data_IF_200744822968
#
_entry.id   IF_200744822968
#
_cell.length_a   1.000
_cell.length_b   1.000
_cell.length_c   1.000
_cell.angle_alpha   90.00
_cell.angle_beta   90.00
_cell.angle_gamma   90.00
#
_symmetry.space_group_name_H-M   'P 1'
#
loop_
_entity.id
_entity.type
_entity.pdbx_description
1 polymer ?
#
# COMPACT_ATOMS: atom_id res chain seq x y z
N UNK A 1 9.71 -19.48 -0.32
CA UNK A 1 8.50 -20.12 -0.10
C UNK A 1 7.91 -19.59 1.16
N UNK A 2 6.32 -19.36 0.98
CA UNK A 2 5.75 -18.65 2.15
C UNK A 2 5.62 -19.93 3.24
N UNK A 3 6.37 -20.16 4.36
CA UNK A 3 6.32 -20.77 5.79
C UNK A 3 4.68 -21.09 6.54
N UNK A 4 3.63 -21.90 5.98
CA UNK A 4 2.53 -22.36 6.50
C UNK A 4 3.00 -23.40 7.66
N UNK A 5 4.65 -24.03 7.83
CA UNK A 5 4.41 -24.79 9.11
C UNK A 5 3.81 -24.62 10.20
N UNK A 6 3.95 -23.37 10.47
CA UNK A 6 3.72 -23.17 12.01
C UNK A 6 2.08 -22.85 12.35
N UNK A 7 1.32 -23.36 10.70
CA UNK A 7 -0.15 -23.42 11.09
C UNK A 7 -0.59 -25.01 11.84
N UNK A 8 0.45 -26.16 11.25
CA UNK A 8 0.42 -27.18 12.47
C UNK A 8 -0.03 -27.20 14.09
N UNK A 9 0.65 -26.06 14.41
CA UNK A 9 0.74 -26.04 16.03
C UNK A 9 -0.96 -25.36 16.44
N UNK A 10 -1.27 -24.24 15.55
CA UNK A 10 -2.80 -23.57 15.76
C UNK A 10 -3.69 -24.45 15.68
N UNK A 11 -5.06 -23.98 16.72
CA UNK A 11 -5.98 -24.95 16.68
C UNK A 11 -6.73 -25.57 15.83
N UNK A 12 -7.30 -26.85 16.09
CA UNK A 12 -7.76 -27.26 14.45
C UNK A 12 -8.97 -26.17 13.24
N UNK A 13 -10.02 -25.70 14.56
CA UNK A 13 -10.83 -24.57 14.10
C UNK A 13 -9.96 -23.58 13.06
N UNK A 14 -8.78 -22.64 13.85
CA UNK A 14 -8.22 -21.87 13.40
C UNK A 14 -7.22 -22.14 12.12
N UNK A 15 -7.24 -23.38 11.96
CA UNK A 15 -6.15 -23.66 10.78
C UNK A 15 -7.16 -24.27 10.08
N UNK A 16 -8.05 -25.10 10.19
CA UNK A 16 -9.27 -25.38 9.32
C UNK A 16 -9.42 -24.09 8.05
N UNK A 17 -10.36 -23.08 8.94
CA UNK A 17 -10.80 -21.36 8.41
C UNK A 17 -9.33 -20.97 7.52
N UNK A 18 -8.35 -20.66 8.20
CA UNK A 18 -6.96 -20.16 7.56
C UNK A 18 -6.80 -21.24 6.13
N UNK A 19 -6.83 -22.36 6.24
CA UNK A 19 -6.51 -22.72 5.24
C UNK A 19 -7.52 -22.64 3.94
N UNK A 20 -8.93 -23.22 4.56
CA UNK A 20 -9.95 -22.43 3.52
C UNK A 20 -9.54 -21.12 2.91
N UNK A 21 -9.69 -20.11 3.99
CA UNK A 21 -8.79 -18.96 3.20
C UNK A 21 -8.05 -18.57 2.26
N UNK A 22 -6.42 -19.23 2.65
CA UNK A 22 -5.51 -19.18 1.61
C UNK A 22 -6.15 -19.91 0.70
N UNK A 23 -7.08 -20.87 0.68
CA UNK A 23 -7.14 -21.84 -1.03
C UNK A 23 -7.88 -20.59 -1.55
N UNK A 24 -9.04 -19.75 -0.90
CA UNK A 24 -9.87 -18.61 -1.84
C UNK A 24 -8.94 -18.13 -2.32
N UNK A 25 -8.28 -17.38 -1.23
CA UNK A 25 -6.83 -16.23 -2.06
C UNK A 25 -6.19 -16.83 -3.42
N UNK A 26 -5.48 -17.67 -3.02
CA UNK A 26 -4.75 -18.31 -3.95
C UNK A 26 -5.22 -18.33 -5.55
N UNK A 27 -6.93 -18.96 -5.38
CA UNK A 27 -7.73 -18.75 -6.24
C UNK A 27 -8.06 -17.50 -7.16
N UNK A 28 -8.41 -16.66 -6.00
CA UNK A 28 -8.75 -15.16 -6.38
C UNK A 28 -7.10 -14.56 -7.38
N UNK A 29 -5.95 -14.80 -6.61
CA UNK A 29 -4.44 -14.31 -7.19
C UNK A 29 -4.57 -15.08 -8.64
N UNK A 30 -5.15 -16.00 -8.67
CA UNK A 30 -4.59 -17.02 -10.58
C UNK A 30 -4.99 -16.57 -11.50
N UNK A 31 -6.71 -16.17 -10.95
CA UNK A 31 -7.87 -15.40 -11.71
C UNK A 31 -7.57 -13.71 -11.78
N UNK A 32 -7.10 -13.30 -11.67
CA UNK A 32 -7.06 -11.60 -11.12
C UNK A 32 -5.71 -11.51 -11.90
N UNK A 33 -4.39 -12.55 -11.39
CA UNK A 33 -2.95 -11.56 -11.67
C UNK A 33 -2.39 -12.71 -12.75
N UNK A 34 -1.66 -12.13 -13.49
CA UNK A 34 -0.52 -12.80 -14.28
C UNK A 34 -0.15 -14.18 -13.60
N UNK A 35 0.45 -15.20 -14.37
CA UNK A 35 1.35 -16.25 -13.58
C UNK A 35 3.10 -15.69 -13.75
N UNK A 36 3.68 -16.12 -12.78
CA UNK A 36 4.62 -15.31 -11.43
C UNK A 36 6.02 -16.14 -13.14
N UNK A 37 6.55 -15.31 -13.98
CA UNK A 37 7.56 -15.22 -14.81
C UNK A 37 8.79 -14.69 -13.78
N UNK A 38 9.56 -15.51 -13.97
CA UNK A 38 11.39 -15.31 -13.57
C UNK A 38 11.84 -14.64 -14.78
N UNK A 39 11.98 -14.12 -16.21
CA UNK A 39 12.21 -13.43 -16.79
C UNK A 39 11.82 -12.60 -17.46
N UNK A 40 10.65 -13.00 -17.91
CA UNK A 40 10.08 -12.27 -19.07
C UNK A 40 9.07 -10.98 -18.61
N UNK A 41 8.75 -11.14 -17.15
CA UNK A 41 7.57 -9.96 -16.89
C UNK A 41 8.00 -9.47 -15.41
N UNK A 42 7.27 -8.29 -14.75
CA UNK A 42 7.75 -8.28 -13.38
C UNK A 42 6.46 -7.79 -12.89
N UNK A 43 5.83 -8.19 -11.99
CA UNK A 43 5.07 -7.94 -10.83
C UNK A 43 5.09 -6.49 -9.65
N UNK A 44 4.95 -5.42 -10.04
CA UNK A 44 5.02 -3.86 -9.19
C UNK A 44 3.56 -3.99 -8.32
N UNK A 45 3.56 -3.74 -7.32
CA UNK A 45 1.97 -2.99 -6.59
C UNK A 45 2.40 -1.70 -5.54
N UNK A 46 1.43 -1.62 -5.26
CA UNK A 46 1.49 -0.48 -3.60
C UNK A 46 -0.09 -1.38 -3.12
N UNK A 47 0.56 -0.93 -1.51
CA UNK A 47 -0.49 -1.28 -0.64
C UNK A 47 -0.03 -0.40 0.47
N UNK A 48 -0.97 0.08 0.52
CA UNK A 48 -1.42 0.75 2.26
C UNK A 48 -2.01 0.06 3.16
N UNK A 49 -1.19 -0.71 4.12
CA UNK A 49 -1.54 -1.80 5.09
C UNK A 49 -2.13 -1.49 6.42
N UNK A 50 -2.44 -0.11 6.36
CA UNK A 50 -3.72 0.37 7.18
C UNK A 50 -3.02 0.19 8.97
N UNK A 51 -1.87 1.52 9.00
CA UNK A 51 -1.93 1.23 10.74
C UNK A 51 -1.39 -0.04 11.21
N UNK A 52 -0.48 -0.58 10.83
CA UNK A 52 -0.03 -2.35 10.83
C UNK A 52 0.51 -2.60 12.57
N UNK A 53 0.01 -2.50 13.12
CA UNK A 53 -0.53 -3.48 14.48
C UNK A 53 0.05 -2.70 15.33
N UNK A 54 -0.43 -1.10 15.38
CA UNK A 54 -0.11 -0.82 16.91
C UNK A 54 -1.08 -0.65 18.10
N UNK A 55 -2.41 -0.73 17.15
CA UNK A 55 -3.56 -0.77 17.99
C UNK A 55 -4.34 0.43 19.03
N UNK A 56 -3.72 1.38 18.04
CA UNK A 56 -4.17 2.86 18.82
C UNK A 56 -5.42 3.19 18.79
N UNK A 57 -6.50 2.28 17.75
CA UNK A 57 -8.02 2.49 17.67
C UNK A 57 -8.66 1.60 18.78
N UNK A 58 -7.66 0.53 19.11
CA UNK A 58 -8.67 -0.36 19.91
C UNK A 58 -8.91 -1.45 18.67
N UNK A 59 -8.73 -1.66 17.96
CA UNK A 59 -9.26 -2.73 16.91
C UNK A 59 -8.39 -4.02 17.32
N UNK A 60 -7.33 -4.01 18.14
CA UNK A 60 -6.73 -5.10 18.36
C UNK A 60 -5.45 -4.96 17.25
N UNK A 61 -4.28 -5.80 17.97
CA UNK A 61 -3.09 -5.97 16.71
C UNK A 61 -4.16 -6.74 15.56
N UNK A 62 -3.76 -7.06 14.97
CA UNK A 62 -4.55 -8.33 14.07
C UNK A 62 -4.31 -9.56 14.31
N UNK A 63 -5.45 -10.31 14.22
CA UNK A 63 -5.09 -11.84 14.43
C UNK A 63 -4.14 -12.94 13.64
N UNK A 64 -3.66 -13.70 14.37
CA UNK A 64 -2.66 -14.38 13.58
C UNK A 64 -2.92 -15.44 12.53
N UNK A 65 -4.32 -15.53 11.97
CA UNK A 65 -5.00 -15.75 10.39
C UNK A 65 -4.47 -14.52 9.51
N UNK A 66 -5.13 -13.62 10.15
CA UNK A 66 -4.57 -12.57 9.24
C UNK A 66 -3.36 -12.17 8.90
N UNK A 67 -2.01 -12.48 9.56
CA UNK A 67 -1.08 -12.69 9.25
C UNK A 67 -0.60 -13.29 7.84
N UNK A 68 -1.75 -14.52 8.02
CA UNK A 68 -0.91 -15.41 6.81
C UNK A 68 -1.84 -14.93 5.45
N UNK A 69 -2.79 -14.34 5.68
CA UNK A 69 -3.67 -13.80 4.62
C UNK A 69 -2.61 -12.29 3.91
N UNK A 70 -2.07 -11.99 4.45
CA UNK A 70 -1.51 -11.00 4.43
C UNK A 70 0.47 -11.60 3.19
N UNK A 71 0.94 -12.55 4.16
CA UNK A 71 1.72 -12.99 3.47
C UNK A 71 1.35 -13.88 2.11
N UNK A 72 0.26 -14.37 2.02
CA UNK A 72 -0.06 -14.79 0.65
C UNK A 72 0.05 -13.66 -0.47
N UNK A 73 -0.92 -13.00 0.23
CA UNK A 73 -1.30 -11.67 -0.38
C UNK A 73 0.51 -10.64 -1.11
N UNK A 74 0.98 -10.57 -0.34
CA UNK A 74 2.49 -10.25 -0.43
C UNK A 74 3.09 -10.73 -1.33
N UNK A 75 3.19 -12.43 -1.67
CA UNK A 75 3.84 -13.42 -2.20
C UNK A 75 3.61 -13.18 -3.51
N UNK A 76 2.54 -12.65 -4.11
CA UNK A 76 2.09 -12.59 -5.82
C UNK A 76 2.64 -11.29 -6.03
N UNK A 77 3.35 -10.57 -5.35
CA UNK A 77 4.56 -9.56 -5.82
C UNK A 77 5.53 -9.82 -5.76
N UNK A 78 6.35 -9.23 -7.13
CA UNK A 78 8.17 -9.45 -7.47
C UNK A 78 8.46 -7.90 -6.34
N UNK A 79 7.72 -7.25 -6.48
CA UNK A 79 8.53 -5.75 -5.45
C UNK A 79 6.74 -4.91 -4.59
N UNK A 80 6.57 -4.85 -3.95
CA UNK A 80 5.77 -4.45 -3.20
C UNK A 80 5.47 -2.74 -2.52
N UNK A 81 5.89 -1.92 -2.65
CA UNK A 81 5.55 -0.40 -1.86
C UNK A 81 4.28 -0.80 -0.90
N UNK A 82 4.65 -0.55 0.18
CA UNK A 82 3.83 -0.50 1.55
C UNK A 82 4.01 0.92 2.15
N UNK A 83 2.90 1.29 2.70
CA UNK A 83 1.94 2.30 3.60
C UNK A 83 1.71 2.12 4.63
N UNK A 84 1.93 2.49 6.11
CA UNK A 84 1.51 2.86 7.48
C UNK A 84 2.21 1.92 7.98
N UNK A 85 3.56 1.45 7.68
CA UNK A 85 4.19 0.60 8.50
C UNK A 85 4.11 1.45 9.82
N UNK A 86 3.79 1.01 11.07
CA UNK A 86 4.13 1.56 11.98
C UNK A 86 5.42 1.41 12.92
N UNK A 87 5.40 2.52 14.09
CA UNK A 87 7.17 2.48 14.94
C UNK A 87 7.29 1.22 15.50
N UNK A 88 6.82 0.00 16.02
CA UNK A 88 7.22 -1.11 16.41
C UNK A 88 6.72 -1.92 14.94
N UNK A 89 8.36 -2.52 14.81
CA UNK A 89 8.55 -3.27 13.45
C UNK A 89 8.87 -5.23 13.70
N UNK A 90 8.34 -5.29 15.09
CA UNK A 90 8.01 -6.39 15.50
C UNK A 90 6.84 -7.19 14.80
N UNK A 91 5.60 -6.91 14.25
CA UNK A 91 4.61 -7.29 13.15
C UNK A 91 5.15 -7.25 11.74
N UNK A 92 6.06 -6.27 11.11
CA UNK A 92 6.42 -6.59 10.30
C UNK A 92 7.68 -7.79 10.29
N UNK A 93 8.64 -8.29 11.27
CA UNK A 93 9.34 -9.29 11.31
C UNK A 93 9.07 -10.70 11.36
N UNK A 94 7.32 -10.46 12.18
CA UNK A 94 6.64 -11.74 11.85
C UNK A 94 6.20 -11.79 10.76
N UNK A 95 6.22 -11.02 9.63
CA UNK A 95 5.29 -10.97 8.56
C UNK A 95 6.32 -11.83 7.69
N UNK A 96 7.51 -10.95 7.80
CA UNK A 96 9.14 -11.25 7.31
C UNK A 96 9.26 -12.82 7.17
N UNK A 97 9.07 -13.39 8.33
CA UNK A 97 9.01 -14.65 8.46
C UNK A 97 8.32 -15.89 8.12
N UNK A 98 6.76 -15.12 8.03
CA UNK A 98 5.52 -16.29 7.32
C UNK A 98 6.19 -16.32 5.76
N UNK A 99 6.36 -14.65 4.99
CA UNK A 99 6.71 -14.69 3.23
C UNK A 99 8.18 -15.37 3.38
N UNK A 100 9.16 -16.00 4.61
CA UNK A 100 10.46 -16.78 4.17
C UNK A 100 11.69 -15.95 3.66
N UNK A 101 12.50 -16.04 3.62
CA UNK A 101 13.94 -15.66 3.48
C UNK A 101 14.08 -15.26 1.81
N UNK A 102 13.03 -15.48 1.02
CA UNK A 102 13.18 -15.07 -0.70
C UNK A 102 12.56 -13.66 -0.38
N UNK A 103 12.00 -13.02 0.41
CA UNK A 103 11.62 -11.74 0.59
C UNK A 103 12.75 -11.20 1.37
N UNK A 104 12.81 -9.45 1.37
CA UNK A 104 13.52 -8.68 1.96
C UNK A 104 12.66 -7.68 1.94
N UNK A 105 13.01 -6.77 3.05
CA UNK A 105 12.13 -4.96 2.85
C UNK A 105 13.11 -4.11 3.40
N UNK A 106 13.15 -2.68 2.43
CA UNK A 106 13.34 -1.96 3.06
C UNK A 106 12.56 -0.52 3.35
N UNK A 107 12.53 0.33 4.32
CA UNK A 107 11.74 0.82 5.51
C UNK A 107 12.67 2.39 5.45
N UNK A 108 11.75 3.08 5.61
CA UNK A 108 12.09 4.81 6.22
C UNK A 108 12.32 4.45 7.87
N UNK A 109 12.85 5.55 8.09
CA UNK A 109 13.03 5.96 9.51
C UNK A 109 11.16 6.42 9.29
N UNK A 110 10.77 6.88 10.89
CA UNK A 110 9.35 7.01 10.99
C UNK A 110 8.96 8.99 10.86
N UNK A 111 8.32 8.74 10.36
CA UNK A 111 7.66 10.35 10.29
C UNK A 111 7.16 11.11 11.00
N UNK A 112 8.07 11.45 11.80
CA UNK A 112 7.80 12.43 13.42
C UNK A 112 7.12 13.77 12.86
N UNK A 113 7.06 14.00 11.96
CA UNK A 113 5.89 15.51 11.66
C UNK A 113 4.85 15.10 11.29
N UNK A 114 4.27 16.75 11.83
CA UNK A 114 2.84 16.86 11.97
C UNK A 114 2.25 16.39 10.10
N UNK A 115 1.18 15.46 10.48
CA UNK A 115 0.96 14.97 9.88
C UNK A 115 1.40 13.29 8.99
N UNK A 116 2.13 13.25 9.61
CA UNK A 116 3.34 12.16 9.74
C UNK A 116 3.03 10.65 10.25
N UNK A 117 1.68 10.72 10.83
CA UNK A 117 1.17 9.97 11.68
C UNK A 117 2.07 8.94 12.32
N UNK A 118 3.18 8.33 12.40
CA UNK A 118 4.63 8.29 12.91
C UNK A 118 4.65 6.56 12.41
N UNK A 119 4.07 6.73 11.18
CA UNK A 119 4.42 5.72 9.90
C UNK A 119 5.70 5.75 9.60
N UNK A 120 6.22 4.76 8.68
CA UNK A 120 6.82 4.56 7.52
C UNK A 120 6.59 4.13 6.33
N UNK A 121 7.18 4.36 5.21
CA UNK A 121 6.89 3.84 4.06
C UNK A 121 8.08 3.03 3.83
N UNK A 122 7.91 1.78 2.90
CA UNK A 122 8.93 0.71 2.82
C UNK A 122 8.69 0.30 1.32
N UNK A 123 9.08 -0.86 0.73
CA UNK A 123 9.36 -1.79 -0.51
C UNK A 123 9.78 -3.49 0.61
N UNK A 124 8.49 -4.49 -0.29
CA UNK A 124 8.76 -5.69 0.53
C UNK A 124 9.44 -5.82 -1.16
N UNK A 125 10.53 -7.13 -0.87
CA UNK A 125 10.82 -7.55 -2.43
C UNK A 125 11.39 -8.90 -2.78
N UNK A 126 10.59 -9.65 -3.93
CA UNK A 126 11.40 -11.03 -4.11
C UNK A 126 12.63 -11.06 -4.42
N UNK A 127 13.62 -11.19 -3.53
CA UNK A 127 15.50 -11.46 -3.72
C UNK A 127 15.75 -12.11 -5.33
N UNK A 128 14.86 -13.01 -4.85
CA UNK A 128 14.95 -14.38 -6.36
C UNK A 128 15.43 -13.64 -7.86
N UNK A 129 14.80 -12.39 -7.31
CA UNK A 129 13.76 -11.35 -9.17
C UNK A 129 14.37 -10.44 -9.41
N UNK A 130 14.57 -9.75 -7.70
CA UNK A 130 14.42 -8.13 -8.13
C UNK A 130 15.50 -7.91 -6.87
N UNK A 131 16.75 -7.25 -7.54
CA UNK A 131 17.91 -6.25 -6.84
C UNK A 131 17.83 -5.22 -6.91
N UNK A 132 18.39 -4.76 -5.31
CA UNK A 132 18.08 -3.83 -4.58
C UNK A 132 19.57 -3.46 -5.56
N UNK A 133 19.78 -1.86 -6.21
CA UNK A 133 21.21 -1.03 -6.40
C UNK A 133 21.78 -0.49 -5.50
N UNK A 134 21.47 -0.54 -4.80
CA UNK A 134 22.21 0.61 -3.47
C UNK A 134 22.02 2.02 -3.64
N UNK A 135 20.65 2.34 -4.04
CA UNK A 135 20.62 3.91 -3.93
C UNK A 135 19.14 3.98 -3.07
N UNK A 136 18.83 4.46 -2.36
CA UNK A 136 17.86 4.45 -1.14
C UNK A 136 17.75 6.00 -0.76
N UNK A 137 16.25 6.52 -0.76
CA UNK A 137 16.49 7.80 -0.19
C UNK A 137 15.17 8.64 -0.63
N UNK A 138 14.66 9.03 1.22
CA UNK A 138 13.74 10.08 1.04
C UNK A 138 14.12 11.18 0.14
N UNK A 139 12.81 11.75 -0.46
CA UNK A 139 12.84 12.80 -1.54
C UNK A 139 12.63 14.06 -0.12
N UNK A 140 13.58 15.49 -0.17
CA UNK A 140 12.83 16.33 0.43
C UNK A 140 13.12 17.53 -0.49
N UNK A 141 11.90 18.42 -0.49
CA UNK A 141 11.71 19.47 -1.74
C UNK A 141 12.61 20.63 -1.42
N UNK A 142 13.34 20.98 -2.22
CA UNK A 142 14.21 22.07 -2.57
C UNK A 142 13.50 23.28 -1.85
N UNK A 143 14.23 24.66 -1.12
CA UNK A 143 13.70 25.60 -0.57
C UNK A 143 12.43 26.26 -1.14
N UNK A 144 12.88 26.34 -2.55
CA UNK A 144 12.12 27.16 -3.81
C UNK A 144 10.66 26.30 -4.10
N UNK A 145 11.03 24.93 -3.96
CA UNK A 145 9.77 24.23 -4.52
C UNK A 145 8.80 23.65 -3.17
N UNK A 146 9.20 24.30 -1.64
CA UNK A 146 8.10 24.43 -0.85
C UNK A 146 6.61 24.44 -0.66
N UNK A 147 6.14 23.79 -0.25
CA UNK A 147 4.16 23.80 -0.14
C UNK A 147 3.94 24.87 0.51
N UNK A 148 3.16 25.92 -0.32
CA UNK A 148 2.84 26.89 0.49
C UNK A 148 1.22 26.55 1.07
N UNK A 149 0.71 26.88 2.11
CA UNK A 149 -0.45 26.43 3.37
C UNK A 149 -0.24 27.52 3.98
N UNK A 150 -0.96 28.91 3.67
CA UNK A 150 -1.05 30.03 4.24
C UNK A 150 0.16 30.79 4.68
N UNK A 151 0.80 31.16 5.72
CA UNK A 151 1.97 31.88 6.29
C UNK A 151 3.55 30.83 6.17
N UNK A 152 2.81 29.58 6.07
CA UNK A 152 3.77 28.14 6.25
C UNK A 152 4.72 27.96 4.80
N UNK A 153 5.14 27.39 5.10
CA UNK A 153 6.30 26.78 4.00
C UNK A 153 6.78 25.21 3.84
N UNK A 154 5.89 24.01 3.80
CA UNK A 154 6.03 22.78 4.01
C UNK A 154 6.65 21.60 3.09
N UNK A 155 7.11 20.72 3.88
CA UNK A 155 7.78 19.53 3.45
C UNK A 155 6.41 18.80 2.92
N UNK A 156 6.67 17.95 2.22
CA UNK A 156 5.62 16.69 1.76
C UNK A 156 5.12 15.89 3.39
N UNK A 157 3.90 16.02 3.59
CA UNK A 157 3.63 15.12 5.07
C UNK A 157 4.11 13.76 5.36
N UNK A 158 4.44 12.91 4.59
CA UNK A 158 5.66 12.09 4.33
C UNK A 158 6.26 12.33 3.35
N UNK A 159 7.65 12.18 3.87
CA UNK A 159 8.44 12.37 2.67
C UNK A 159 8.80 10.93 1.45
N UNK A 160 8.44 11.36 0.22
CA UNK A 160 8.34 10.57 -0.63
C UNK A 160 9.63 9.75 -0.69
N UNK A 161 9.52 8.21 -0.69
CA UNK A 161 10.72 7.20 -0.27
C UNK A 161 11.05 6.81 -2.01
N UNK A 162 12.40 6.49 -2.37
CA UNK A 162 12.62 6.02 -3.41
C UNK A 162 13.51 5.15 -2.88
N UNK A 163 13.54 4.04 -3.81
CA UNK A 163 14.67 2.80 -3.85
C UNK A 163 15.04 2.44 -5.49
N UNK A 164 16.24 2.04 -6.27
CA UNK A 164 16.18 1.65 -6.97
C UNK A 164 16.53 -0.10 -7.05
N UNK A 165 15.62 -0.70 -8.13
CA UNK A 165 15.74 -1.53 -8.26
C UNK A 165 15.76 -2.62 -9.92
N UNK A 166 16.27 -3.42 -9.68
CA UNK A 166 16.38 -3.66 -11.00
C UNK A 166 16.02 -5.90 -11.32
N UNK A 167 15.17 -5.91 -11.99
CA UNK A 167 14.79 -7.10 -12.49
C UNK A 167 15.12 -7.70 -13.67
N UNK A 168 15.79 -8.27 -14.36
CA UNK A 168 16.66 -8.41 -15.83
C UNK A 168 16.99 -7.63 -15.95
N UNK A 169 16.57 -6.95 -17.43
CA UNK A 169 16.97 -6.02 -18.18
C UNK A 169 16.51 -4.26 -17.53
N UNK A 170 15.42 -4.12 -16.72
CA UNK A 170 14.59 -3.32 -16.54
C UNK A 170 15.23 -2.70 -15.05
N UNK A 171 15.76 -1.51 -15.18
CA UNK A 171 16.62 -1.16 -13.74
C UNK A 171 15.52 0.17 -13.91
N UNK A 172 14.91 0.71 -12.55
CA UNK A 172 14.07 1.78 -11.88
C UNK A 172 14.49 1.98 -10.53
N UNK A 173 14.10 3.41 -10.54
CA UNK A 173 13.85 3.49 -9.39
C UNK A 173 11.97 3.94 -9.10
N UNK A 174 12.22 2.86 -8.34
CA UNK A 174 10.41 2.91 -7.07
C UNK A 174 10.36 3.67 -6.03
N UNK A 175 9.03 4.86 -6.39
CA UNK A 175 8.95 5.85 -5.40
C UNK A 175 7.66 5.67 -4.49
N UNK A 176 7.56 5.53 -2.81
CA UNK A 176 6.02 5.58 -3.00
C UNK A 176 5.85 7.10 -1.88
N UNK A 177 4.92 6.84 -2.10
CA UNK A 177 4.22 8.31 -1.53
C UNK A 177 2.69 7.96 -0.47
N UNK A 178 2.49 8.98 0.69
CA UNK A 178 1.27 8.45 1.44
C UNK A 178 1.05 10.09 1.29
N UNK A 179 0.23 10.70 0.68
CA UNK A 179 0.02 11.87 0.45
C UNK A 179 -0.95 12.26 1.37
N UNK A 180 -0.40 13.82 2.14
CA UNK A 180 -1.42 14.50 3.12
C UNK A 180 -2.95 14.14 2.33
N UNK A 181 -3.62 13.43 3.55
CA UNK A 181 -5.41 13.38 3.79
C UNK A 181 -5.97 14.68 3.68
N UNK A 182 -5.71 15.76 5.05
CA UNK A 182 -7.09 17.05 5.45
C UNK A 182 -8.54 16.52 5.24
N UNK A 183 -8.87 17.04 4.69
CA UNK A 183 -10.61 17.33 4.05
C UNK A 183 -10.84 16.70 3.09
N UNK A 184 -12.07 15.85 2.79
CA UNK A 184 -12.84 15.82 1.36
C UNK A 184 -13.33 16.77 0.44
N UNK A 185 -13.30 17.76 1.46
CA UNK A 185 -14.04 19.37 0.76
C UNK A 185 -13.06 19.53 -0.38
N UNK A 186 -13.58 19.79 -1.80
CA UNK A 186 -12.29 20.28 -2.60
C UNK A 186 -12.00 21.57 -2.83
N UNK A 187 -13.03 22.59 -1.64
CA UNK A 187 -12.79 23.92 -1.53
C UNK A 187 -12.04 24.05 -0.42
N UNK A 188 -11.54 23.30 0.68
CA UNK A 188 -11.17 23.08 1.96
C UNK A 188 -9.84 23.83 1.55
N UNK A 189 -9.01 24.93 1.92
CA UNK A 189 -7.52 24.69 2.40
C UNK A 189 -6.49 23.52 2.70
N UNK A 190 -7.25 22.45 3.31
CA UNK A 190 -6.72 21.69 3.30
C UNK A 190 -6.41 20.31 2.16
N UNK A 191 -7.92 20.62 1.63
CA UNK A 191 -7.48 19.87 -0.17
C UNK A 191 -7.26 20.29 -1.07
N UNK A 192 -6.75 22.32 -1.22
CA UNK A 192 -5.05 22.69 -1.77
C UNK A 192 -4.08 21.95 -1.24
N UNK A 193 -3.84 21.76 -0.22
CA UNK A 193 -3.11 21.70 0.69
C UNK A 193 -1.86 20.25 -0.27
N UNK A 194 -3.68 19.25 -0.02
CA UNK A 194 -2.99 17.83 -0.98
C UNK A 194 -2.81 18.15 -2.68
N UNK A 195 -3.65 18.57 -2.85
CA UNK A 195 -3.12 19.30 -4.28
C UNK A 195 -1.66 19.35 -4.94
N UNK A 196 -1.61 20.95 -3.53
CA UNK A 196 0.12 21.41 -3.67
C UNK A 196 1.07 20.38 -3.36
N UNK A 197 0.46 19.20 -2.30
CA UNK A 197 1.94 18.26 -2.37
C UNK A 197 1.89 17.31 -3.79
N UNK A 198 0.94 16.39 -4.19
CA UNK A 198 1.17 15.96 -5.26
C UNK A 198 2.07 16.86 -6.30
N UNK A 199 1.53 17.61 -6.51
CA UNK A 199 2.29 18.38 -7.75
C UNK A 199 3.60 18.98 -7.33
N UNK A 200 3.91 19.55 -6.13
CA UNK A 200 4.95 19.23 -5.95
C UNK A 200 6.10 18.54 -6.18
N UNK A 201 5.56 17.29 -5.47
CA UNK A 201 6.36 15.90 -5.37
C UNK A 201 6.50 15.54 -6.94
N UNK A 202 5.41 15.62 -8.01
CA UNK A 202 5.51 14.97 -9.31
C UNK A 202 6.45 16.03 -9.98
N UNK A 203 6.29 17.16 -10.04
CA UNK A 203 7.37 18.15 -10.22
C UNK A 203 8.55 17.76 -10.67
N UNK A 204 9.15 17.54 -9.06
CA UNK A 204 10.78 17.49 -8.49
C UNK A 204 11.19 16.28 -8.91
N UNK A 205 10.28 14.89 -9.16
CA UNK A 205 10.35 13.57 -9.48
C UNK A 205 10.70 13.73 -11.28
N UNK A 206 9.71 15.03 -11.65
CA UNK A 206 10.42 14.71 -13.23
C UNK A 206 10.80 15.21 -14.22
N UNK A 207 11.22 16.29 -12.93
CA UNK A 207 13.06 16.97 -13.24
C UNK A 207 13.99 15.95 -12.73
N UNK A 208 14.08 15.45 -11.79
CA UNK A 208 14.80 14.29 -11.66
C UNK A 208 15.29 13.08 -13.11
N UNK A 209 14.12 13.01 -13.24
CA UNK A 209 13.66 11.61 -14.66
C UNK A 209 14.24 11.94 -16.07
N UNK A 210 14.51 13.63 -16.25
CA UNK A 210 15.12 14.24 -17.04
C UNK A 210 16.64 13.96 -17.08
N UNK A 211 17.16 13.88 -16.18
CA UNK A 211 18.64 14.13 -15.66
C UNK A 211 19.71 12.56 -15.45
N UNK A 212 18.89 12.08 -14.98
CA UNK A 212 19.13 10.34 -14.77
C UNK A 212 18.52 9.43 -15.66
N UNK A 213 19.87 8.06 -15.74
CA UNK A 213 19.26 7.14 -17.03
C UNK A 213 18.06 5.97 -16.55
N UNK A 214 17.59 5.56 -15.13
CA UNK A 214 16.57 5.36 -15.18
C UNK A 214 14.99 5.35 -15.03
N UNK A 215 14.19 4.40 -15.10
CA UNK A 215 13.23 4.20 -15.31
C UNK A 215 12.18 4.98 -14.05
N UNK A 216 11.31 5.94 -14.04
CA UNK A 216 10.72 6.55 -12.66
C UNK A 216 9.10 5.66 -12.42
N UNK A 217 9.29 5.34 -11.58
CA UNK A 217 7.87 4.96 -11.16
C UNK A 217 7.80 5.27 -9.69
N UNK A 218 6.36 6.05 -9.69
CA UNK A 218 5.73 6.72 -8.06
C UNK A 218 4.37 5.84 -7.93
N UNK A 219 4.60 5.33 -7.23
CA UNK A 219 3.34 4.79 -6.37
C UNK A 219 3.00 4.99 -5.01
N UNK A 220 1.51 4.22 -4.80
CA UNK A 220 1.46 4.99 -3.06
C UNK A 220 0.15 5.42 -2.78
N UNK A 221 -0.17 5.74 -1.57
CA UNK A 221 -1.75 6.74 -1.70
C UNK A 221 -1.69 7.88 -1.93
N UNK A 222 -2.25 8.89 -2.83
CA UNK A 222 -2.15 9.57 -3.37
C UNK A 222 -3.27 10.31 -2.65
N UNK A 223 -4.19 9.41 -1.87
CA UNK A 223 -5.79 10.08 -1.19
C UNK A 223 -6.67 11.05 -2.62
N UNK A 224 -6.29 10.20 -3.95
CA UNK A 224 -7.32 10.83 -4.61
C UNK A 224 -8.78 10.45 -4.78
N UNK A 225 -9.49 10.75 -4.90
CA UNK A 225 -11.23 10.49 -4.36
C UNK A 225 -11.58 9.37 -5.68
N UNK A 226 -11.56 10.30 -6.99
CA UNK A 226 -11.50 10.38 -8.45
C UNK A 226 -10.32 10.90 -9.66
N UNK A 227 -10.41 10.23 -10.70
CA UNK A 227 -9.67 10.08 -12.00
C UNK A 227 -10.27 11.32 -12.41
N UNK A 228 -9.56 12.57 -12.64
CA UNK A 228 -10.37 13.61 -13.35
C UNK A 228 -10.41 14.61 -12.91
N UNK A 229 -10.46 14.52 -11.35
CA UNK A 229 -10.64 15.87 -10.25
C UNK A 229 -8.77 15.95 -10.22
N UNK A 230 -8.74 17.74 -9.51
CA UNK A 230 -7.63 18.62 -9.39
C UNK A 230 -6.18 17.82 -8.88
N UNK A 231 -6.75 16.83 -8.17
CA UNK A 231 -5.64 15.92 -7.27
C UNK A 231 -4.77 15.14 -8.19
N UNK A 232 -5.92 13.78 -9.14
CA UNK A 232 -5.84 13.27 -10.53
C UNK A 232 -5.03 14.07 -11.62
N UNK A 233 -5.45 15.15 -11.58
CA UNK A 233 -5.00 15.97 -12.95
C UNK A 233 -3.31 16.41 -12.58
N UNK A 234 -3.25 16.70 -11.16
CA UNK A 234 -1.67 16.87 -10.83
C UNK A 234 -0.34 16.10 -11.36
N UNK A 235 -0.85 14.74 -11.50
CA UNK A 235 0.19 13.64 -11.72
C UNK A 235 0.41 13.82 -13.61
N UNK A 236 -1.26 14.30 -14.12
CA UNK A 236 -0.81 13.80 -15.45
C UNK A 236 -0.14 15.26 -16.13
N UNK A 237 -0.16 16.25 -15.67
CA UNK A 237 0.31 17.45 -15.85
C UNK A 237 1.86 17.82 -15.75
N UNK A 238 2.46 16.85 -14.71
CA UNK A 238 3.51 16.74 -14.86
C UNK A 238 4.09 15.89 -16.02
N UNK A 239 2.92 15.38 -16.74
CA UNK A 239 4.00 14.15 -17.88
C UNK A 239 3.77 12.74 -17.07
N UNK A 240 2.75 12.36 -16.46
CA UNK A 240 2.91 10.62 -15.70
C UNK A 240 2.25 10.48 -16.81
N UNK A 241 2.12 8.88 -16.62
CA UNK A 241 0.97 8.18 -17.14
C UNK A 241 0.64 7.37 -15.72
N UNK A 242 -0.56 7.01 -15.77
CA UNK A 242 -1.06 6.04 -14.78
C UNK A 242 -1.60 5.21 -14.85
N UNK A 243 -1.37 3.43 -14.39
CA UNK A 243 -2.58 2.71 -14.70
C UNK A 243 -4.00 2.92 -14.39
N UNK A 244 -4.50 2.34 -15.51
CA UNK A 244 -6.02 2.41 -15.19
C UNK A 244 -6.92 1.28 -14.74
N UNK A 245 -7.51 2.03 -13.81
CA UNK A 245 -7.91 1.39 -12.82
C UNK A 245 -9.57 1.84 -12.74
N UNK A 246 -10.31 1.00 -13.16
CA UNK A 246 -11.92 0.93 -13.28
C UNK A 246 -12.81 0.97 -12.05
N UNK A 247 -12.29 0.33 -10.94
CA UNK A 247 -12.49 0.21 -10.02
C UNK A 247 -11.59 0.56 -8.48
N UNK A 248 -12.23 1.24 -7.71
CA UNK A 248 -11.61 2.05 -6.04
C UNK A 248 -10.80 1.18 -5.82
N UNK A 249 -9.72 1.31 -4.99
CA UNK A 249 -8.67 0.31 -4.49
C UNK A 249 -9.07 0.52 -3.08
N UNK A 250 -10.24 1.16 -2.31
CA UNK A 250 -10.47 0.80 -1.00
C UNK A 250 -11.34 0.41 -0.75
N UNK A 251 -12.04 -0.32 0.27
CA UNK A 251 -12.64 -1.58 0.82
C UNK A 251 -14.09 -1.52 -0.34
N UNK A 252 -14.81 -0.44 0.53
CA UNK A 252 -15.75 -0.51 -0.59
C UNK A 252 -15.82 -0.06 -2.04
N UNK A 253 -14.55 0.09 -2.70
CA UNK A 253 -14.66 -0.27 -4.40
C UNK A 253 -14.70 1.15 -5.23
N UNK A 254 -14.93 1.90 -4.49
CA UNK A 254 -15.26 3.52 -4.72
C UNK A 254 -14.38 4.64 -4.95
N UNK A 255 -13.40 4.44 -3.90
CA UNK A 255 -12.23 5.89 -4.19
C UNK A 255 -11.27 4.84 -4.78
N UNK A 256 -10.30 6.34 -5.70
CA UNK A 256 -9.22 5.77 -6.69
C UNK A 256 -8.16 6.19 -5.34
N UNK A 257 -7.90 6.09 -4.38
CA UNK A 257 -6.71 6.62 -3.49
C UNK A 257 -5.23 6.47 -4.03
N UNK A 258 -5.11 4.70 -4.27
CA UNK A 258 -3.74 4.26 -4.61
C UNK A 258 -3.20 4.73 -6.81
N UNK A 259 -2.27 4.65 -6.47
CA UNK A 259 -2.28 5.00 -7.68
C UNK A 259 -0.99 4.11 -8.40
N UNK A 260 -0.34 4.04 -9.48
CA UNK A 260 1.00 3.17 -9.77
C UNK A 260 0.91 4.08 -10.89
N UNK A 261 1.99 5.14 -11.26
CA UNK A 261 2.13 5.71 -12.64
C UNK A 261 3.75 6.02 -12.77
N UNK A 262 3.96 6.34 -14.05
CA UNK A 262 5.07 6.04 -14.39
C UNK A 262 5.72 7.34 -15.60
N UNK A 263 7.09 7.58 -15.92
CA UNK A 263 7.32 8.65 -16.62
C UNK A 263 7.47 8.19 -17.71
N UNK A 264 7.17 8.53 -19.38
CA UNK A 264 7.17 7.97 -20.48
C UNK A 264 8.76 8.31 -20.68
N UNK A 265 9.67 7.37 -20.22
CA UNK A 265 10.93 7.52 -21.93
C UNK A 265 10.79 6.78 -22.40
N UNK A 266 11.33 6.93 -23.59
CA UNK A 266 10.68 5.89 -24.95
C UNK A 266 11.62 4.72 -24.96
N UNK A 267 10.68 3.46 -24.45
CA UNK A 267 10.99 2.34 -24.29
C UNK A 267 11.34 1.57 -23.41
N UNK A 268 11.13 2.12 -22.10
CA UNK A 268 11.72 2.34 -21.09
C UNK A 268 10.94 1.28 -19.46
N UNK A 269 9.51 1.41 -19.67
CA UNK A 269 8.44 0.87 -19.28
C UNK A 269 7.06 0.72 -20.12
N UNK A 270 7.13 -0.57 -20.59
CA UNK A 270 5.81 -1.18 -21.35
C UNK A 270 5.26 -2.20 -20.20
N UNK A 271 4.04 -1.83 -19.89
CA UNK A 271 3.29 -2.81 -19.95
C UNK A 271 3.09 -4.02 -20.71
N UNK A 272 2.75 -5.22 -20.08
CA UNK A 272 2.46 -6.17 -21.08
C UNK A 272 1.01 -6.34 -21.70
N UNK A 273 1.18 -7.43 -22.75
CA UNK A 273 0.03 -7.26 -23.94
C UNK A 273 -1.25 -8.25 -23.21
N UNK A 274 -0.84 -8.72 -22.32
CA UNK A 274 -1.79 -9.28 -21.32
C UNK A 274 -2.95 -8.42 -21.26
N UNK A 275 -4.43 -9.29 -21.36
CA UNK A 275 -5.56 -8.44 -20.50
C UNK A 275 -5.87 -8.34 -19.39
N UNK A 276 -4.80 -8.88 -18.45
CA UNK A 276 -4.43 -8.58 -17.05
C UNK A 276 -3.21 -8.29 -16.99
N UNK A 277 -2.72 -7.32 -17.12
CA UNK A 277 -1.70 -6.58 -16.66
C UNK A 277 -1.74 -5.75 -16.02
N UNK A 278 -2.60 -4.90 -14.80
CA UNK A 278 -2.86 -4.23 -14.11
C UNK A 278 -4.38 -4.32 -13.32
N UNK A 279 -4.36 -3.87 -12.20
CA UNK A 279 -5.68 -4.28 -11.44
C UNK A 279 -6.33 -4.00 -9.85
N UNK A 280 -6.73 -4.18 -9.02
CA UNK A 280 -7.24 -4.21 -8.02
C UNK A 280 -7.62 -5.37 -7.28
N UNK A 281 -6.61 -5.79 -6.46
CA UNK A 281 -6.78 -7.31 -5.95
C UNK A 281 -7.70 -7.21 -4.59
N UNK A 282 -8.70 -7.56 -4.73
CA UNK A 282 -9.97 -7.39 -3.94
C UNK A 282 -10.09 -8.85 -2.59
N UNK A 283 -8.50 -8.53 -1.79
CA UNK A 283 -8.38 -9.41 -0.76
C UNK A 283 -9.39 -9.90 0.15
N UNK A 284 -10.63 -8.81 0.57
CA UNK A 284 -11.46 -8.99 1.52
C UNK A 284 -12.43 -10.04 1.44
N UNK A 285 -12.61 -9.91 -0.58
CA UNK A 285 -13.72 -11.15 -0.95
C UNK A 285 -12.87 -12.53 -0.71
N UNK A 286 -11.91 -12.55 -0.64
CA UNK A 286 -11.81 -14.06 -0.63
C UNK A 286 -11.52 -14.54 1.08
N UNK A 287 -11.03 -13.87 1.86
CA UNK A 287 -10.93 -14.27 3.41
C UNK A 287 -11.80 -13.36 4.28
N UNK A 288 -12.29 -12.31 3.94
CA UNK A 288 -13.08 -11.67 5.35
C UNK A 288 -14.56 -11.63 4.59
N UNK A 289 -15.36 -11.85 3.66
CA UNK A 289 -16.64 -11.60 3.23
C UNK A 289 -17.35 -11.99 4.10
N UNK A 290 -19.06 -11.51 3.67
CA UNK A 290 -19.84 -11.77 4.62
C UNK A 290 -20.04 -13.33 5.18
N UNK A 291 -20.05 -14.12 4.18
CA UNK A 291 -20.54 -15.45 4.64
C UNK A 291 -19.74 -15.84 5.88
N UNK A 292 -18.32 -15.21 6.24
CA UNK A 292 -17.33 -15.77 7.01
C UNK A 292 -17.83 -15.13 8.34
N UNK A 293 -18.68 -13.85 8.47
CA UNK A 293 -18.76 -13.76 9.74
C UNK A 293 -18.80 -14.17 11.02
N UNK A 294 -19.49 -15.32 10.63
CA UNK A 294 -20.09 -16.22 11.81
C UNK A 294 -18.42 -17.23 12.50
N UNK A 295 -17.64 -17.42 11.60
CA UNK A 295 -16.36 -17.49 11.89
C UNK A 295 -15.58 -16.86 12.86
N UNK A 296 -15.50 -14.88 12.34
CA UNK A 296 -14.98 -14.17 13.09
C UNK A 296 -15.52 -13.45 14.30
N UNK A 297 -16.78 -13.63 14.28
CA UNK A 297 -18.08 -13.22 15.65
C UNK A 297 -17.48 -12.79 16.58
N UNK A 298 -17.24 -14.20 17.05
CA UNK A 298 -16.17 -14.02 19.07
C UNK A 298 -15.06 -13.62 18.80
N UNK A 299 -14.22 -13.14 17.72
CA UNK A 299 -12.94 -12.13 17.69
C UNK A 299 -13.49 -10.68 17.48
N UNK A 300 -14.83 -10.23 17.20
CA UNK A 300 -15.38 -8.98 16.65
C UNK A 300 -16.04 -8.63 17.91
N UNK A 301 -16.46 -9.72 18.37
CA UNK A 301 -16.93 -9.50 19.85
C UNK A 301 -16.02 -8.99 21.12
N UNK A 302 -15.23 -9.91 21.15
CA UNK A 302 -13.73 -9.67 21.71
C UNK A 302 -13.03 -8.54 21.73
N UNK A 303 -13.23 -7.69 20.52
CA UNK A 303 -12.65 -6.23 20.30
C UNK A 303 -13.24 -5.38 20.52
N UNK A 304 -14.80 -5.82 20.39
CA UNK A 304 -15.96 -4.92 20.93
C UNK A 304 -15.76 -4.45 22.49
N UNK A 305 -15.85 -5.60 23.41
CA UNK A 305 -15.66 -5.96 24.58
C UNK A 305 -13.90 -5.07 24.96
N UNK A 306 -13.46 -5.18 24.20
CA UNK A 306 -11.91 -4.69 24.98
C UNK A 306 -11.92 -2.84 25.03
N UNK A 307 -12.76 -2.49 23.64
CA UNK A 307 -12.81 -1.41 23.85
C UNK A 307 -13.62 -1.17 25.13
N UNK A 308 -14.83 -1.74 25.59
CA UNK A 308 -15.86 -1.26 26.32
C UNK A 308 -15.32 -1.21 27.54
N UNK A 309 -14.48 -2.14 28.24
CA UNK A 309 -13.78 -2.41 29.27
C UNK A 309 -12.38 -0.85 29.05
N UNK A 310 -12.07 -0.96 28.20
CA UNK A 310 -10.39 0.51 27.73
C UNK A 310 -11.71 1.79 28.16
N UNK A 311 -13.09 1.85 27.95
CA UNK A 311 -13.88 3.05 27.87
C UNK A 311 -14.15 3.35 29.48
N UNK A 312 -14.79 1.94 29.81
CA UNK A 312 -14.89 2.23 31.51
C UNK A 312 -13.85 2.36 32.66
N UNK A 313 -12.21 1.99 32.08
CA UNK A 313 -11.32 2.41 32.43
C UNK A 313 -11.16 3.84 32.44
N UNK A 314 -11.19 4.63 31.16
CA UNK A 314 -10.95 5.65 31.29
C UNK A 314 -12.06 6.74 31.76
N UNK A 315 -13.14 6.39 31.66
CA UNK A 315 -14.56 6.81 32.60
C UNK A 315 -14.33 7.15 34.19
N UNK A 316 -13.34 5.51 34.79
CA UNK A 316 -13.22 6.14 36.16
C UNK A 316 -12.24 6.98 36.54
N UNK A 317 -11.50 6.88 35.84
CA UNK A 317 -10.02 7.53 35.87
C UNK A 317 -10.56 8.92 35.84
N UNK A 318 -11.14 9.50 34.61
CA UNK A 318 -12.29 10.95 34.47
C UNK A 318 -12.46 11.07 35.82
N UNK A 319 -13.57 10.05 36.19
CA UNK A 319 -14.47 10.56 37.58
C UNK A 319 -13.52 10.84 38.90
N UNK A 320 -12.68 9.71 39.07
CA UNK A 320 -11.41 9.87 39.97
C UNK A 320 -10.85 11.57 39.97
N UNK A 321 -10.48 11.75 38.66
CA UNK A 321 -10.12 13.39 38.50
C UNK A 321 -10.98 14.54 38.13
N UNK A 322 -12.44 14.39 38.58
CA UNK A 322 -13.34 15.36 38.74
C UNK A 322 -13.43 16.15 37.04
N UNK A 323 -13.24 15.16 36.02
CA UNK A 323 -13.08 15.65 34.52
C UNK A 323 -14.77 15.34 34.17
N UNK A 324 -15.37 16.21 33.08
CA UNK A 324 -16.63 15.45 32.46
C UNK A 324 -16.20 13.69 32.13
N UNK A 325 -17.62 12.90 32.52
CA UNK A 325 -17.74 11.78 31.55
C UNK A 325 -18.57 11.85 30.46
N UNK A 326 -19.72 12.35 29.92
CA UNK A 326 -20.52 12.56 29.48
C UNK A 326 -20.73 11.61 27.83
N UNK A 327 -19.21 12.09 27.11
CA UNK A 327 -18.76 11.29 26.05
C UNK A 327 -18.05 10.10 26.68
N UNK A 328 -17.46 9.56 27.31
CA UNK A 328 -17.35 8.13 27.84
C UNK A 328 -18.60 7.27 28.05
N UNK A 329 -19.43 7.92 28.55
CA UNK A 329 -20.96 7.51 29.10
C UNK A 329 -21.59 6.91 27.77
N UNK A 330 -21.46 8.01 26.55
CA UNK A 330 -22.37 8.20 25.43
C UNK A 330 -21.59 6.62 24.80
N UNK A 331 -20.43 6.84 24.57
CA UNK A 331 -19.29 5.59 24.11
C UNK A 331 -19.55 3.98 24.81
N UNK A 332 -19.46 4.31 25.94
CA UNK A 332 -19.74 2.72 26.50
C UNK A 332 -21.25 2.06 25.93
N UNK A 333 -22.48 3.14 26.45
CA UNK A 333 -23.78 2.90 25.76
C UNK A 333 -23.61 2.05 24.58
N UNK A 334 -23.01 3.01 23.61
CA UNK A 334 -22.86 2.58 22.17
C UNK A 334 -22.18 1.26 21.97
N UNK A 335 -21.11 0.87 22.73
CA UNK A 335 -20.72 -0.59 22.46
C UNK A 335 -21.18 -1.40 23.32
N UNK A 336 -21.79 -1.01 24.95
CA UNK A 336 -22.86 -2.39 24.82
C UNK A 336 -24.34 -2.01 24.37
N UNK A 337 -24.54 -1.61 23.12
CA UNK A 337 -25.85 -1.46 22.60
C UNK A 337 -25.71 -2.06 20.88
N UNK A 338 -23.74 -2.29 20.73
CA UNK A 338 -23.23 -3.16 19.79
C UNK A 338 -23.64 -4.61 20.20
N UNK A 339 -22.42 -5.15 20.93
CA UNK A 339 -22.86 -6.11 21.61
C UNK A 339 -23.81 -6.92 22.03
N UNK A 340 -25.51 -5.97 22.04
CA UNK A 340 -26.70 -6.45 22.29
C UNK A 340 -27.19 -6.87 20.52
N UNK A 341 -26.61 -6.24 19.83
CA UNK A 341 -27.09 -6.27 18.03
C UNK A 341 -26.47 -7.41 16.88
N UNK A 342 -27.02 -8.67 17.40
CA UNK A 342 -25.90 -9.21 16.22
C UNK A 342 -25.78 -9.09 14.60
N UNK A 343 -27.30 -8.23 14.01
CA UNK A 343 -27.00 -7.08 12.98
C UNK A 343 -25.80 -6.13 12.63
N UNK A 344 -25.90 -4.94 13.96
CA UNK A 344 -24.74 -4.40 13.92
C UNK A 344 -23.64 -4.72 14.42
N UNK A 345 -23.17 -5.56 14.98
CA UNK A 345 -22.18 -6.79 14.75
C UNK A 345 -21.75 -7.20 13.27
N UNK A 346 -22.66 -7.54 12.55
CA UNK A 346 -22.22 -8.16 11.05
C UNK A 346 -21.53 -7.38 10.71
N UNK A 347 -22.53 -5.66 10.38
CA UNK A 347 -21.84 -4.30 9.79
C UNK A 347 -20.79 -3.97 10.19
N UNK A 348 -20.89 -3.91 11.37
CA UNK A 348 -19.01 -3.33 12.02
C UNK A 348 -17.71 -4.44 11.98
N UNK A 349 -18.46 -5.50 11.13
CA UNK A 349 -17.09 -6.42 11.07
C UNK A 349 -17.17 -6.13 9.65
N UNK A 350 -18.03 -6.49 8.60
CA UNK A 350 -17.91 -5.54 7.18
C UNK A 350 -17.10 -4.73 7.45
N UNK A 351 -17.52 -3.31 7.38
CA UNK A 351 -17.57 -1.56 7.44
C UNK A 351 -16.12 -1.38 7.96
N UNK A 352 -15.79 -1.95 9.88
CA UNK A 352 -14.57 -1.71 10.48
C UNK A 352 -13.71 -2.66 10.62
N UNK A 353 -14.31 -3.96 11.34
CA UNK A 353 -13.40 -4.52 11.83
C UNK A 353 -12.60 -5.20 10.86
N UNK A 354 -12.92 -5.85 10.02
CA UNK A 354 -12.01 -6.90 8.79
C UNK A 354 -10.86 -5.80 8.15
N UNK A 355 -11.55 -4.19 8.08
CA UNK A 355 -9.94 -3.38 7.66
C UNK A 355 -8.90 -3.12 8.46
N UNK A 356 -8.91 -3.61 9.66
CA UNK A 356 -7.79 -3.59 10.55
C UNK A 356 -7.07 -4.76 10.46
N UNK A 357 -7.64 -6.17 10.16
CA UNK A 357 -7.37 -7.46 10.39
C UNK A 357 -6.43 -7.36 8.58
N UNK A 358 -7.30 -7.07 7.74
CA UNK A 358 -6.07 -7.02 5.98
C UNK A 358 -5.72 -5.55 6.14
N UNK A 359 -7.04 -4.83 5.27
CA UNK A 359 -6.85 -3.54 5.23
C UNK A 359 -7.86 -2.77 4.60
N UNK A 360 -8.25 -1.19 4.96
CA UNK A 360 -9.53 -0.59 3.91
C UNK A 360 -8.89 -0.39 2.47
N UNK A 361 -7.57 -0.66 2.29
CA UNK A 361 -7.21 -0.32 0.77
C UNK A 361 -6.88 -1.89 0.77
N UNK A 362 -7.45 -1.87 -0.86
CA UNK A 362 -6.92 -3.21 -1.63
C UNK A 362 -5.43 -3.18 -2.30
N UNK A 363 -4.37 -3.77 -2.69
CA UNK A 363 -3.61 -3.65 -3.32
C UNK A 363 -4.01 -3.66 -4.68
N UNK A 364 -2.89 -2.67 -5.04
CA UNK A 364 -2.75 -2.26 -7.02
C UNK A 364 -1.62 -2.83 -6.64
N UNK A 365 -2.14 -3.22 -8.42
CA UNK A 365 -0.80 -3.95 -8.93
C UNK A 365 -0.68 -3.51 -10.80
N UNK A 366 0.31 -3.84 -11.52
CA UNK A 366 0.55 -3.76 -12.58
C UNK A 366 1.62 -4.97 -13.22
N UNK A 367 1.77 -5.44 -14.23
CA UNK A 367 2.78 -5.78 -14.93
C UNK A 367 3.52 -5.45 -15.99
N UNK A 368 4.79 -5.57 -15.85
CA UNK A 368 6.08 -4.97 -16.76
C UNK A 368 6.22 -5.99 -17.60
N UNK A 369 7.33 -5.85 -18.64
CA UNK A 369 7.54 -6.83 -19.22
C UNK A 369 9.68 -5.92 -18.53
N UNK A 370 10.28 -7.06 -18.89
CA UNK A 370 11.60 -7.04 -18.08
C UNK A 370 12.74 -7.46 -18.75
N UNK A 371 12.11 -7.99 -20.28
CA UNK A 371 13.10 -8.67 -21.04
C UNK A 371 12.91 -7.97 -22.42
N UNK A 372 13.97 -7.36 -22.66
CA UNK A 372 14.14 -6.49 -23.84
C UNK A 372 15.25 -7.27 -24.71
N UNK A 373 15.82 -8.03 -24.53
CA UNK A 373 17.07 -8.90 -25.29
C UNK A 373 17.09 -9.32 -27.14
N UNK A 374 15.49 -9.61 -27.02
CA UNK A 374 15.75 -9.88 -28.90
C UNK A 374 15.16 -8.35 -29.43
N UNK A 375 14.70 -7.54 -28.93
CA UNK A 375 14.30 -6.14 -29.61
C UNK A 375 16.13 -4.92 -29.96
N UNK A 376 16.74 -5.76 -28.16
CA UNK A 376 18.07 -4.65 -28.53
C UNK A 376 18.79 -5.87 -29.59
N UNK A 377 19.13 -7.07 -29.76
CA UNK A 377 19.82 -7.94 -30.53
C UNK A 377 19.29 -7.50 -32.16
N UNK A 378 18.29 -7.33 -32.63
CA UNK A 378 17.65 -6.90 -33.88
C UNK A 378 17.99 -5.58 -34.08
N UNK A 379 17.72 -4.80 -33.10
CA UNK A 379 18.58 -3.26 -32.52
C UNK A 379 19.82 -3.20 -33.56
N UNK A 380 20.54 -4.21 -32.73
CA UNK A 380 22.33 -4.57 -32.68
C UNK A 380 22.60 -4.53 -34.37
N UNK A 381 21.91 -5.73 -34.43
CA UNK A 381 22.08 -6.08 -35.84
C UNK A 381 22.12 -5.13 -37.37
N UNK A 382 20.67 -4.27 -37.07
CA UNK A 382 20.23 -3.42 -38.45
C UNK A 382 20.92 -2.29 -38.33
N UNK A 383 22.00 -2.18 -37.10
CA UNK A 383 22.76 -0.64 -37.14
C UNK A 383 23.95 -0.62 -37.93
N UNK A 384 23.66 0.42 -38.74
CA UNK A 384 24.57 0.79 -39.72
C UNK A 384 25.61 1.80 -39.50
N UNK A 385 26.96 1.19 -38.98
CA UNK A 385 27.59 2.62 -38.65
C UNK A 385 28.71 2.52 -37.31
N UNK A 386 29.59 3.19 -36.71
CA UNK A 386 30.93 3.02 -35.82
C UNK A 386 30.33 3.82 -34.29
N UNK A 387 29.70 5.15 -33.91
CA UNK A 387 29.10 5.68 -33.44
C UNK A 387 28.00 6.20 -33.41
N UNK A 388 26.65 6.51 -32.55
CA UNK A 388 26.36 7.84 -31.73
C UNK A 388 25.42 7.61 -30.86
N UNK A 389 25.73 8.20 -29.58
CA UNK A 389 25.00 8.12 -28.69
C UNK A 389 23.34 8.60 -29.03
N UNK A 390 22.63 6.94 -28.86
CA UNK A 390 21.23 6.43 -28.64
C UNK A 390 20.73 7.05 -27.43
N UNK A 391 19.66 8.40 -27.32
CA UNK A 391 18.82 8.32 -26.06
C UNK A 391 18.10 7.54 -25.88
N UNK A 392 17.93 6.45 -26.01
CA UNK A 392 17.52 5.41 -25.63
C UNK A 392 17.96 3.99 -24.77
N UNK A 393 18.27 4.76 -23.94
CA UNK A 393 19.12 4.28 -22.86
C UNK A 393 18.25 2.65 -21.99
N UNK A 394 18.41 1.53 -22.95
CA UNK A 394 18.03 0.45 -22.30
C UNK A 394 18.44 0.70 -20.83
N UNK A 395 17.77 0.93 -19.90
CA UNK A 395 18.23 1.51 -17.99
C UNK A 395 19.16 0.06 -18.06
N UNK A 396 20.50 -0.38 -18.21
CA UNK A 396 21.50 -1.38 -17.92
C UNK A 396 21.49 -1.31 -16.03
#
# INVERSE_FOLDING_TARGET
MINYWPLKYETPDMRRRTVDGLRCLRKLIGEAMPEPSLHDTLVLGTWNIRNFDDNRFGHGPRIREAMYFLAETISAFDVLAVQELCRDLGPLRQLMRLLGPQYDYIVTDVAEQDGGNRERLGFIYNRAKVRFKGVAGEMVLPVRDLIEHGDAHLQPARSPFGCEFQAGWFRFLFTTVHIYFGKESQGSPEYARRVAEIDAVAANIAARAEKEPCSYILVGDFNIDKMGDPSGNALIRNGFQAAQNNVGSNADRTKFYDQISWLPRKGTVRQTRSARNQGVLDVLSAVMDEDRFPDYRQAVEATVRGQLDKARTERAEALAGHKDTDTLDRRIAKLDALLADPAGLRDYYLTTWRTFQVSDHLPLWVELSIDFSAEYLTRLRNMSGTLIRDNVDIPM
#
